data_IF_333431482574
#
_entry.id   IF_333431482574
#
_cell.length_a   1.000
_cell.length_b   1.000
_cell.length_c   1.000
_cell.angle_alpha   90.00
_cell.angle_beta   90.00
_cell.angle_gamma   90.00
#
_symmetry.space_group_name_H-M   'P 1'
#
loop_
_entity.id
_entity.type
_entity.pdbx_description
1 polymer ?
#
# COMPACT_ATOMS: atom_id res chain seq x y z
N UNK A 1 80.39 -0.10 0.94
CA UNK A 1 79.67 -0.56 1.86
C UNK A 1 78.22 -0.30 2.48
N UNK A 2 76.99 -0.63 0.91
CA UNK A 2 75.75 0.27 1.20
C UNK A 2 74.90 -1.36 1.44
N UNK A 3 74.18 -0.80 2.49
CA UNK A 3 73.06 -1.95 3.03
C UNK A 3 72.17 -2.00 2.67
N UNK A 4 71.44 -2.53 1.94
CA UNK A 4 69.86 -2.64 1.35
C UNK A 4 69.35 -2.98 2.53
N UNK A 5 68.18 -2.38 2.31
CA UNK A 5 66.92 -2.79 3.18
C UNK A 5 66.01 -3.79 2.94
N UNK A 6 65.98 -4.93 2.93
CA UNK A 6 64.87 -5.54 2.61
C UNK A 6 63.25 -5.09 3.33
N UNK A 7 62.20 -4.85 1.84
CA UNK A 7 60.80 -4.28 2.13
C UNK A 7 60.16 -5.64 2.49
N UNK A 8 59.92 -6.00 3.68
CA UNK A 8 58.70 -6.87 4.15
C UNK A 8 57.63 -6.41 3.90
N UNK A 9 56.90 -7.50 2.41
CA UNK A 9 55.42 -7.23 2.34
C UNK A 9 54.54 -7.73 3.62
N UNK A 10 53.63 -6.53 4.16
CA UNK A 10 52.70 -6.98 5.06
C UNK A 10 51.79 -7.46 4.89
N UNK A 11 51.00 -9.24 4.84
CA UNK A 11 50.22 -9.72 4.14
C UNK A 11 49.01 -9.46 5.00
N UNK A 12 48.84 -8.38 5.64
CA UNK A 12 47.60 -7.97 6.65
C UNK A 12 46.16 -7.00 5.39
N UNK A 13 46.10 -7.72 4.44
CA UNK A 13 45.34 -7.05 3.59
C UNK A 13 43.71 -7.22 4.09
N UNK A 14 43.09 -6.89 4.72
CA UNK A 14 42.12 -7.05 4.91
C UNK A 14 40.79 -7.63 4.42
N UNK A 15 40.49 -8.34 3.81
CA UNK A 15 39.31 -9.03 2.99
C UNK A 15 38.06 -8.18 3.76
N UNK A 16 37.61 -6.70 3.44
CA UNK A 16 36.13 -6.39 3.36
C UNK A 16 35.16 -7.69 3.11
N UNK A 17 34.28 -7.70 3.71
CA UNK A 17 33.65 -8.92 3.96
C UNK A 17 32.73 -9.29 3.13
N UNK A 18 32.56 -10.28 2.79
CA UNK A 18 31.83 -10.56 1.53
C UNK A 18 30.49 -10.73 1.99
N UNK A 19 30.22 -10.79 3.06
CA UNK A 19 28.96 -10.95 4.12
C UNK A 19 27.75 -9.46 3.40
N UNK A 20 28.43 -8.28 3.11
CA UNK A 20 27.40 -7.36 2.22
C UNK A 20 26.87 -7.73 0.71
N UNK A 21 27.74 -8.30 0.05
CA UNK A 21 27.43 -8.51 -0.94
C UNK A 21 26.42 -9.74 -1.18
N UNK A 22 26.60 -10.63 -0.54
CA UNK A 22 25.79 -11.76 -0.39
C UNK A 22 24.63 -11.50 0.04
N UNK A 23 24.19 -10.56 1.04
CA UNK A 23 22.99 -10.29 1.74
C UNK A 23 22.16 -9.17 0.74
N UNK A 24 22.79 -8.34 -0.67
CA UNK A 24 22.66 -7.53 -1.49
C UNK A 24 21.67 -8.40 -2.46
N UNK A 25 22.78 -9.62 -2.99
CA UNK A 25 22.40 -10.38 -3.63
C UNK A 25 21.10 -11.32 -3.50
N UNK A 26 21.29 -11.43 -1.82
CA UNK A 26 19.72 -11.91 -1.11
C UNK A 26 18.45 -11.46 -1.49
N UNK A 27 18.65 -10.08 -0.85
CA UNK A 27 17.50 -8.66 -1.07
C UNK A 27 16.96 -9.15 -2.54
N UNK A 28 17.91 -8.66 -3.52
CA UNK A 28 17.75 -8.71 -5.02
C UNK A 28 16.76 -9.86 -5.08
N UNK A 29 17.09 -10.78 -5.11
CA UNK A 29 16.41 -12.12 -5.25
C UNK A 29 15.00 -12.34 -4.99
N UNK A 30 15.22 -11.97 -3.29
CA UNK A 30 13.64 -11.95 -2.79
C UNK A 30 12.46 -10.87 -3.37
N UNK A 31 13.67 -9.76 -3.75
CA UNK A 31 12.77 -8.52 -4.56
C UNK A 31 12.40 -9.26 -5.84
N UNK A 32 12.88 -9.88 -6.67
CA UNK A 32 12.73 -10.51 -7.72
C UNK A 32 11.17 -11.12 -7.76
N UNK A 33 11.02 -12.21 -6.52
CA UNK A 33 9.77 -13.11 -6.61
C UNK A 33 9.21 -12.21 -5.95
N UNK A 34 9.36 -11.31 -5.14
CA UNK A 34 7.77 -9.74 -5.07
C UNK A 34 7.23 -9.65 -6.22
N UNK A 35 8.31 -8.66 -7.30
CA UNK A 35 7.94 -8.94 -8.64
C UNK A 35 7.16 -9.99 -9.29
N UNK A 36 7.49 -10.82 -9.51
CA UNK A 36 7.42 -12.09 -10.52
C UNK A 36 5.81 -12.68 -10.48
N UNK A 37 5.85 -12.15 -8.75
CA UNK A 37 4.22 -12.41 -8.30
C UNK A 37 3.45 -11.65 -8.25
N UNK A 38 3.86 -10.26 -8.75
CA UNK A 38 3.05 -9.26 -8.77
C UNK A 38 2.49 -9.55 -10.57
N UNK A 39 3.40 -9.88 -11.21
CA UNK A 39 3.42 -9.32 -12.56
C UNK A 39 2.04 -10.47 -13.26
N UNK A 40 2.31 -11.86 -12.11
CA UNK A 40 0.94 -12.90 -12.78
C UNK A 40 -0.14 -12.45 -12.19
N UNK A 41 0.16 -11.58 -11.41
CA UNK A 41 -1.52 -11.23 -10.82
C UNK A 41 -2.35 -10.38 -11.92
N UNK A 42 -3.86 -10.58 -12.29
CA UNK A 42 -4.74 -10.30 -13.62
C UNK A 42 -5.91 -9.92 -12.93
N UNK A 43 -6.71 -9.85 -14.42
CA UNK A 43 -8.09 -9.65 -13.72
C UNK A 43 -8.94 -11.38 -13.56
N UNK A 44 -8.15 -12.40 -14.19
CA UNK A 44 -8.24 -13.61 -14.36
C UNK A 44 -7.78 -14.39 -13.54
N UNK A 45 -6.12 -13.92 -13.01
CA UNK A 45 -5.87 -14.73 -12.19
C UNK A 45 -5.06 -14.09 -10.82
N UNK A 46 -6.30 -14.19 -9.53
CA UNK A 46 -6.20 -14.42 -8.53
C UNK A 46 -4.49 -14.79 -7.48
N UNK A 47 -4.36 -14.41 -6.51
CA UNK A 47 -3.31 -14.92 -5.48
C UNK A 47 -3.33 -16.45 -5.40
N UNK A 48 -4.61 -16.81 -4.67
CA UNK A 48 -4.76 -17.48 -4.33
C UNK A 48 -4.39 -19.46 -5.46
N UNK A 49 -4.45 -18.67 -7.04
CA UNK A 49 -4.07 -19.33 -7.91
C UNK A 49 -2.77 -19.44 -8.22
N UNK A 50 -1.45 -18.55 -8.02
CA UNK A 50 -0.27 -18.65 -8.16
C UNK A 50 0.44 -19.72 -7.30
N UNK A 51 1.48 -20.43 -8.08
CA UNK A 51 2.13 -21.88 -7.66
C UNK A 51 3.62 -21.08 -7.80
N UNK A 52 4.21 -21.69 -6.59
CA UNK A 52 5.46 -21.50 -6.35
C UNK A 52 6.45 -21.98 -7.35
N UNK A 53 5.84 -22.61 -8.45
CA UNK A 53 6.91 -23.04 -9.67
C UNK A 53 7.10 -22.04 -10.56
N UNK A 54 6.02 -21.43 -10.86
CA UNK A 54 5.99 -20.52 -11.89
C UNK A 54 6.40 -19.30 -11.44
N UNK A 55 6.07 -18.46 -10.27
CA UNK A 55 6.77 -17.32 -9.51
C UNK A 55 8.41 -17.61 -9.73
N UNK A 56 9.21 -19.28 -9.10
CA UNK A 56 10.33 -19.24 -9.40
C UNK A 56 10.87 -18.80 -10.44
N UNK A 57 10.23 -19.46 -11.67
CA UNK A 57 10.69 -19.81 -13.15
C UNK A 57 10.53 -17.80 -13.54
N UNK A 58 9.35 -17.31 -13.45
CA UNK A 58 9.43 -15.69 -13.51
C UNK A 58 10.60 -15.06 -12.62
N UNK A 59 10.97 -15.23 -12.31
CA UNK A 59 11.53 -14.51 -11.18
C UNK A 59 13.29 -15.49 -11.49
N UNK A 60 13.31 -16.07 -12.60
CA UNK A 60 14.76 -16.57 -13.22
C UNK A 60 15.38 -17.24 -11.76
N UNK A 61 14.84 -18.29 -10.90
CA UNK A 61 15.64 -18.85 -10.17
C UNK A 61 14.98 -20.11 -9.83
N UNK A 62 16.10 -21.41 -9.91
CA UNK A 62 15.35 -22.63 -9.56
C UNK A 62 14.46 -22.81 -8.45
N UNK A 63 13.07 -23.23 -8.15
CA UNK A 63 12.14 -23.41 -7.49
C UNK A 63 12.52 -24.41 -6.18
N UNK A 64 13.51 -24.60 -5.77
CA UNK A 64 14.05 -24.99 -4.53
C UNK A 64 14.85 -23.83 -3.77
N UNK A 65 15.45 -23.05 -4.75
CA UNK A 65 15.61 -21.83 -4.41
C UNK A 65 14.92 -20.49 -3.30
N UNK A 66 13.31 -20.97 -3.65
CA UNK A 66 12.67 -20.03 -3.69
C UNK A 66 12.37 -20.76 -1.89
N UNK A 67 12.90 -21.50 -1.16
CA UNK A 67 13.17 -21.43 0.14
C UNK A 67 13.96 -21.18 1.06
N UNK A 68 14.85 -20.59 0.55
CA UNK A 68 15.93 -19.46 1.16
C UNK A 68 15.44 -18.15 1.28
N UNK A 69 14.21 -17.63 0.89
CA UNK A 69 13.56 -16.25 0.55
C UNK A 69 12.13 -16.37 1.30
N UNK A 70 11.20 -17.01 1.26
CA UNK A 70 10.23 -17.52 1.66
C UNK A 70 9.63 -19.02 1.85
N UNK A 71 9.23 -19.12 3.30
CA UNK A 71 8.72 -20.56 3.61
C UNK A 71 7.35 -21.24 2.89
N UNK A 72 6.90 -20.21 2.33
CA UNK A 72 5.47 -20.81 1.31
C UNK A 72 5.05 -19.86 0.31
N UNK A 73 4.21 -19.94 -0.24
CA UNK A 73 3.10 -18.82 -1.18
C UNK A 73 3.12 -17.89 -0.08
N UNK A 74 2.15 -18.33 0.94
CA UNK A 74 1.59 -17.62 1.74
C UNK A 74 1.96 -16.46 2.09
N UNK A 75 3.66 -16.88 2.99
CA UNK A 75 4.78 -15.77 3.36
C UNK A 75 4.87 -14.79 1.94
N UNK A 76 5.35 -15.02 1.04
CA UNK A 76 5.10 -14.30 -0.06
C UNK A 76 4.01 -12.74 -0.46
N UNK A 77 2.54 -13.79 -0.23
CA UNK A 77 1.44 -12.96 -0.26
C UNK A 77 1.54 -12.03 1.03
N UNK A 78 1.86 -12.59 2.25
CA UNK A 78 1.46 -11.79 2.85
C UNK A 78 2.41 -10.74 3.14
N UNK A 79 3.67 -10.57 2.34
CA UNK A 79 4.86 -9.38 2.20
C UNK A 79 4.61 -8.58 1.02
N UNK A 80 4.15 -9.12 0.21
CA UNK A 80 3.16 -8.49 -1.08
C UNK A 80 2.03 -7.42 -0.37
N UNK A 81 1.18 -7.63 0.42
CA UNK A 81 0.56 -6.62 1.12
C UNK A 81 0.70 -6.24 1.86
N UNK A 82 1.64 -6.22 2.70
CA UNK A 82 2.65 -5.65 3.60
C UNK A 82 3.21 -3.99 2.56
N UNK A 83 3.69 -4.58 1.56
CA UNK A 83 4.20 -3.63 0.70
C UNK A 83 3.79 -2.74 -0.04
N UNK A 84 2.40 -3.13 -0.42
CA UNK A 84 1.03 -3.06 -1.22
C UNK A 84 0.52 -1.73 -0.02
N UNK A 85 0.52 -2.25 1.00
CA UNK A 85 -0.32 -1.29 1.89
C UNK A 85 0.63 -0.10 2.56
N UNK A 86 1.89 -0.10 3.04
CA UNK A 86 2.62 0.50 2.85
C UNK A 86 2.68 1.44 1.97
N UNK A 87 2.89 1.12 0.28
CA UNK A 87 3.25 2.33 -0.51
C UNK A 87 1.66 2.80 -0.23
N UNK A 88 1.06 2.23 -0.48
CA UNK A 88 -0.48 3.41 -0.82
C UNK A 88 -0.95 4.43 0.37
N UNK A 89 -0.32 3.39 1.63
CA UNK A 89 -0.40 4.96 3.08
C UNK A 89 0.70 6.06 3.02
N UNK A 90 2.13 5.65 1.93
CA UNK A 90 2.70 6.56 2.12
C UNK A 90 2.43 7.87 0.94
N UNK A 91 1.47 7.34 0.09
CA UNK A 91 0.84 8.32 -1.46
C UNK A 91 0.03 8.99 -0.51
N UNK A 92 -0.99 8.59 0.40
CA UNK A 92 -1.72 8.89 1.13
C UNK A 92 -1.60 9.93 2.00
N UNK A 93 -1.19 9.94 2.53
CA UNK A 93 0.23 11.05 3.22
C UNK A 93 0.99 11.91 3.11
N UNK A 94 1.21 11.51 1.43
CA UNK A 94 1.74 13.02 0.63
C UNK A 94 0.72 13.49 0.09
N UNK A 95 -0.15 13.04 -0.23
CA UNK A 95 -1.70 13.92 -0.78
C UNK A 95 -2.29 14.38 0.13
N UNK A 96 -2.21 14.27 1.86
CA UNK A 96 -2.97 15.08 2.77
C UNK A 96 -1.60 16.56 3.06
N UNK A 97 -0.33 16.16 2.74
CA UNK A 97 0.28 17.31 3.18
C UNK A 97 0.30 17.97 2.24
N UNK A 98 -0.08 18.34 0.89
CA UNK A 98 0.02 18.77 0.03
C UNK A 98 -1.61 19.80 0.01
N UNK A 99 -1.92 19.74 1.16
CA UNK A 99 -3.74 20.20 1.32
C UNK A 99 -3.52 21.37 1.81
N UNK A 100 -2.13 21.59 2.61
CA UNK A 100 -2.14 22.62 4.10
C UNK A 100 -1.82 24.00 3.23
N UNK A 101 -1.71 23.88 1.78
CA UNK A 101 -1.75 25.28 0.61
C UNK A 101 -3.06 25.41 0.28
N UNK A 102 -4.17 24.76 0.50
CA UNK A 102 -5.42 25.48 0.58
C UNK A 102 -5.99 24.71 -1.07
N UNK A 103 -6.91 24.00 -1.06
CA UNK A 103 -7.65 22.83 -1.88
C UNK A 103 -8.44 22.04 -0.95
N UNK A 104 -10.08 21.55 -2.09
CA UNK A 104 -10.32 19.80 -1.32
C UNK A 104 -9.74 18.73 -1.05
N UNK A 105 -9.63 18.93 0.55
CA UNK A 105 -9.11 17.73 1.19
C UNK A 105 -9.40 16.45 -0.22
N UNK A 106 -10.71 15.78 -0.44
CA UNK A 106 -10.87 14.47 -1.05
C UNK A 106 -10.37 14.73 -2.92
N UNK A 107 -10.32 15.85 -3.42
CA UNK A 107 -10.21 15.70 -4.30
C UNK A 107 -8.85 16.05 -4.51
N UNK A 108 -7.84 16.08 -3.67
CA UNK A 108 -6.49 16.21 -3.16
C UNK A 108 -6.30 14.89 -3.48
N UNK A 109 -6.79 13.85 -2.88
CA UNK A 109 -6.23 12.65 -2.43
C UNK A 109 -7.04 11.34 -3.33
N UNK A 110 -8.41 12.07 -3.91
CA UNK A 110 -8.74 11.12 -4.95
C UNK A 110 -7.76 11.30 -6.05
N UNK A 111 -7.38 12.04 -6.99
CA UNK A 111 -6.90 12.15 -7.94
C UNK A 111 -5.07 11.24 -7.67
N UNK A 112 -4.40 11.34 -7.13
CA UNK A 112 -3.44 10.71 -7.08
C UNK A 112 -3.50 9.09 -6.78
N UNK A 113 -5.19 8.94 -6.19
CA UNK A 113 -5.56 7.30 -5.55
C UNK A 113 -5.61 6.53 -6.82
N UNK A 114 -6.37 7.03 -7.82
CA UNK A 114 -7.12 6.85 -8.88
C UNK A 114 -5.68 6.68 -10.13
N UNK A 115 -4.75 7.58 -9.79
CA UNK A 115 -3.41 7.43 -10.57
C UNK A 115 -2.64 6.42 -10.04
N UNK A 116 -2.24 6.28 -8.59
CA UNK A 116 -1.64 4.66 -8.22
C UNK A 116 -2.21 3.66 -8.90
N UNK A 117 -3.69 3.57 -8.58
CA UNK A 117 -4.24 2.86 -9.35
C UNK A 117 -4.09 2.51 -10.71
N UNK A 118 -3.58 3.24 -11.40
CA UNK A 118 -3.70 3.22 -13.09
C UNK A 118 -2.40 2.61 -13.46
N UNK A 119 -1.42 2.75 -12.39
CA UNK A 119 0.33 2.83 -12.40
C UNK A 119 0.06 1.19 -11.63
N UNK A 120 -0.20 0.84 -10.92
CA UNK A 120 -0.03 0.09 -10.31
C UNK A 120 -1.15 -1.25 -9.52
N UNK A 121 -1.69 -1.38 -11.14
CA UNK A 121 -2.85 -2.32 -11.06
C UNK A 121 -2.86 -3.62 -9.78
N UNK A 122 -1.80 -4.09 -10.00
CA UNK A 122 -1.91 -5.48 -9.55
C UNK A 122 -1.55 -5.31 -7.65
N UNK A 123 -0.73 -4.50 -7.35
CA UNK A 123 -0.75 -4.10 -6.46
C UNK A 123 -2.31 -3.75 -5.62
N UNK A 124 -3.32 -3.30 -6.17
CA UNK A 124 -4.35 -3.21 -5.97
C UNK A 124 -5.31 -3.84 -6.33
N UNK A 125 -4.97 -4.52 -6.81
CA UNK A 125 -5.78 -6.02 -7.13
C UNK A 125 -5.74 -6.87 -5.83
N UNK A 126 -4.79 -7.28 -5.19
CA UNK A 126 -4.16 -7.73 -4.10
C UNK A 126 -4.85 -7.28 -3.24
N UNK A 127 -4.77 -5.67 -2.44
CA UNK A 127 -5.60 -4.93 -1.79
C UNK A 127 -7.33 -5.41 -1.39
N UNK A 128 -7.54 -5.00 -2.87
CA UNK A 128 -8.72 -4.49 -2.79
C UNK A 128 -9.55 -5.82 -3.29
N UNK A 129 -9.41 -6.43 -4.14
CA UNK A 129 -10.15 -8.07 -4.57
C UNK A 129 -9.93 -9.36 -3.55
N UNK A 130 -8.36 -9.36 -3.13
CA UNK A 130 -8.48 -10.69 -2.47
C UNK A 130 -9.13 -10.73 -0.67
N UNK A 131 -9.55 -9.71 -0.39
CA UNK A 131 -10.66 -9.64 0.86
C UNK A 131 -10.92 -10.69 1.15
N UNK A 132 -11.39 -11.53 0.58
CA UNK A 132 -12.69 -13.17 0.34
C UNK A 132 -11.36 -14.12 -0.17
N UNK A 133 -10.03 -13.69 -0.16
CA UNK A 133 -8.69 -14.83 -0.55
C UNK A 133 -9.11 -16.52 0.56
N UNK A 134 -8.34 -17.27 0.17
CA UNK A 134 -8.77 -18.77 0.93
C UNK A 134 -8.10 -18.81 2.63
N UNK A 135 -6.92 -18.26 2.17
CA UNK A 135 -6.20 -18.39 3.52
C UNK A 135 -6.87 -17.33 4.39
N UNK A 136 -6.72 -17.27 6.06
CA UNK A 136 -7.67 -16.59 6.89
C UNK A 136 -6.46 -15.86 7.31
N UNK A 137 -5.00 -15.77 7.17
CA UNK A 137 -3.88 -15.28 7.31
C UNK A 137 -3.76 -14.24 6.56
N UNK A 138 -4.00 -14.52 5.28
CA UNK A 138 -4.02 -13.62 4.14
C UNK A 138 -5.31 -12.61 4.59
N UNK A 139 -6.72 -12.86 4.58
CA UNK A 139 -7.94 -12.18 5.07
C UNK A 139 -7.29 -11.15 5.85
N UNK A 140 -7.06 -11.60 6.77
CA UNK A 140 -6.45 -10.70 8.14
C UNK A 140 -5.20 -9.63 7.87
N UNK A 141 -4.10 -10.26 7.11
CA UNK A 141 -3.23 -8.92 6.87
C UNK A 141 -4.17 -7.76 5.91
N UNK A 142 -4.62 -8.25 5.07
CA UNK A 142 -5.75 -7.31 4.27
C UNK A 142 -7.08 -6.72 4.95
N UNK A 143 -7.18 -7.40 6.05
CA UNK A 143 -8.28 -6.42 7.18
C UNK A 143 -7.10 -5.08 7.96
N UNK A 144 -6.10 -6.18 8.34
CA UNK A 144 -5.09 -5.19 9.15
C UNK A 144 -4.82 -4.09 8.25
N UNK A 145 -4.22 -3.90 7.06
CA UNK A 145 -3.72 -2.65 6.18
C UNK A 145 -5.47 -1.48 5.90
N UNK A 146 -6.55 -2.35 5.57
CA UNK A 146 -7.57 -1.45 5.95
C UNK A 146 -7.43 -0.89 7.31
N UNK A 147 -7.59 -1.20 8.24
CA UNK A 147 -7.69 -0.56 9.78
C UNK A 147 -6.74 0.45 9.76
N UNK A 148 -5.72 0.25 9.29
CA UNK A 148 -4.59 1.11 9.79
C UNK A 148 -4.46 2.50 8.05
N UNK A 149 -5.13 2.21 7.38
CA UNK A 149 -6.17 3.76 6.41
C UNK A 149 -6.79 3.98 7.38
N UNK A 150 -8.23 3.51 8.26
CA UNK A 150 -9.50 4.07 8.72
C UNK A 150 -8.40 4.75 9.98
N UNK A 151 -7.43 4.50 10.66
CA UNK A 151 -7.02 5.04 11.33
C UNK A 151 -6.01 6.24 11.44
N UNK A 152 -5.15 6.18 10.27
CA UNK A 152 -4.76 7.01 9.60
C UNK A 152 -5.67 8.11 9.13
N UNK A 153 -6.69 8.03 8.48
CA UNK A 153 -7.92 9.28 8.16
C UNK A 153 -8.66 9.79 9.29
N UNK A 154 -8.89 8.37 10.08
CA UNK A 154 -9.34 9.24 11.40
C UNK A 154 -8.60 10.46 12.20
N UNK A 155 -7.07 10.20 12.50
CA UNK A 155 -6.46 10.90 12.84
C UNK A 155 -6.25 12.48 12.43
N UNK A 156 -6.59 12.41 10.90
CA UNK A 156 -6.82 13.57 10.25
C UNK A 156 -8.21 14.08 10.49
N UNK A 157 -8.98 13.56 10.42
CA UNK A 157 -10.48 14.20 10.70
C UNK A 157 -11.00 14.69 12.07
N UNK A 158 -10.28 13.55 13.22
CA UNK A 158 -10.22 14.19 14.28
C UNK A 158 -9.76 15.70 14.33
N UNK A 159 -8.47 16.10 13.84
CA UNK A 159 -7.78 17.25 13.86
C UNK A 159 -8.95 17.74 13.17
N UNK A 160 -8.67 17.90 11.77
CA UNK A 160 -9.47 18.88 10.93
C UNK A 160 -10.49 19.70 11.42
N UNK A 161 -11.67 18.63 11.93
CA UNK A 161 -12.87 18.93 11.77
C UNK A 161 -13.26 18.91 13.78
N UNK A 162 -12.07 19.02 14.59
CA UNK A 162 -12.25 19.65 15.88
C UNK A 162 -13.22 18.45 16.57
N UNK A 163 -13.29 17.00 16.20
CA UNK A 163 -14.63 16.23 16.21
C UNK A 163 -13.76 15.00 17.26
N UNK A 164 -15.04 13.84 18.11
CA UNK A 164 -14.33 13.22 18.78
C UNK A 164 -13.45 11.93 18.12
N UNK A 165 -12.73 11.80 18.53
CA UNK A 165 -12.26 10.05 17.97
C UNK A 165 -12.94 8.68 17.28
N UNK A 166 -13.97 8.84 18.29
CA UNK A 166 -15.21 7.83 17.87
C UNK A 166 -15.76 8.25 16.43
N UNK A 167 -16.12 8.76 16.38
CA UNK A 167 -16.46 9.95 15.69
C UNK A 167 -15.88 9.72 14.01
N UNK A 168 -14.67 10.48 14.09
CA UNK A 168 -13.66 10.81 13.42
C UNK A 168 -13.44 9.14 12.65
N UNK A 169 -13.48 8.28 13.60
CA UNK A 169 -13.88 6.67 12.85
C UNK A 169 -14.59 6.28 12.08
N UNK A 170 -15.67 6.23 12.56
CA UNK A 170 -17.04 5.78 11.57
C UNK A 170 -17.22 6.43 10.46
N UNK A 171 -16.90 7.47 11.02
CA UNK A 171 -16.92 8.58 9.10
C UNK A 171 -15.45 8.29 8.41
N UNK A 172 -14.59 7.86 8.80
CA UNK A 172 -13.10 7.03 7.98
C UNK A 172 -13.46 6.06 7.36
N UNK A 173 -14.31 5.08 8.42
CA UNK A 173 -14.77 3.79 8.05
C UNK A 173 -15.75 3.67 6.85
N UNK A 174 -16.17 4.86 6.83
CA UNK A 174 -17.52 4.99 5.92
C UNK A 174 -16.61 5.39 4.07
N UNK A 175 -15.89 6.38 4.69
CA UNK A 175 -15.18 7.27 3.58
C UNK A 175 -14.34 5.94 3.14
N UNK A 176 -13.27 5.01 3.56
CA UNK A 176 -12.32 4.29 3.66
C UNK A 176 -13.03 2.67 2.67
N UNK A 177 -14.85 2.57 3.00
CA UNK A 177 -14.96 1.64 2.30
C UNK A 177 -15.76 2.02 1.24
N UNK A 178 -16.10 3.35 0.65
CA UNK A 178 -16.57 3.85 -0.26
C UNK A 178 -15.45 3.86 -1.54
N UNK A 179 -14.06 4.12 -0.76
CA UNK A 179 -13.04 4.53 -1.83
C UNK A 179 -12.17 3.21 -2.04
N UNK A 180 -12.17 2.58 -1.65
CA UNK A 180 -11.96 0.94 -1.66
C UNK A 180 -12.91 -0.19 -2.83
N UNK A 181 -13.70 0.38 -2.48
CA UNK A 181 -14.97 -0.32 -3.46
C UNK A 181 -14.94 -0.09 -4.68
N UNK A 182 -15.10 1.74 -4.86
CA UNK A 182 -14.19 2.30 -6.08
C UNK A 182 -13.44 2.23 -6.90
N UNK A 183 -12.21 1.71 -6.10
CA UNK A 183 -10.86 1.32 -6.31
C UNK A 183 -11.26 0.25 -7.34
N UNK A 184 -11.99 -1.06 -6.53
CA UNK A 184 -11.84 -2.13 -7.21
C UNK A 184 -12.46 -1.83 -8.42
N UNK A 185 -13.81 -1.30 -8.97
CA UNK A 185 -14.03 -1.12 -9.78
C UNK A 185 -13.43 -0.41 -10.66
N UNK A 186 -12.62 0.57 -10.31
CA UNK A 186 -11.76 0.88 -11.31
C UNK A 186 -10.76 0.01 -12.25
N UNK A 187 -10.78 -1.02 -11.44
CA UNK A 187 -8.99 -1.66 -11.86
C UNK A 187 -9.60 -2.45 -13.72
N UNK A 188 -10.82 -2.67 -13.80
CA UNK A 188 -10.95 -3.21 -14.60
C UNK A 188 -11.90 -2.08 -15.91
N UNK A 189 -12.25 -0.98 -15.75
CA UNK A 189 -12.64 0.12 -16.18
C UNK A 189 -11.51 0.92 -17.75
N UNK A 190 -11.47 1.96 -18.63
CA UNK A 190 -11.29 2.34 -19.30
C UNK A 190 -11.38 4.17 -18.35
N UNK A 191 -10.37 4.38 -19.01
CA UNK A 191 -10.16 5.92 -18.64
C UNK A 191 -11.35 6.89 -18.43
N UNK A 192 -11.91 6.86 -19.32
CA UNK A 192 -12.98 7.99 -19.11
C UNK A 192 -14.34 7.54 -18.18
N UNK A 193 -14.30 6.20 -18.31
CA UNK A 193 -15.19 5.67 -17.24
C UNK A 193 -14.55 5.88 -15.77
N UNK A 194 -13.50 5.89 -15.82
CA UNK A 194 -12.52 5.86 -14.25
C UNK A 194 -12.73 7.35 -13.76
N UNK A 195 -13.14 8.69 -14.61
CA UNK A 195 -13.11 10.00 -14.90
C UNK A 195 -14.51 9.96 -13.82
N UNK A 196 -15.57 9.07 -14.59
CA UNK A 196 -17.22 9.67 -14.18
C UNK A 196 -17.16 8.52 -12.46
N UNK A 197 -16.29 8.13 -12.56
CA UNK A 197 -16.07 6.99 -11.48
C UNK A 197 -15.71 8.27 -10.33
N UNK A 198 -14.36 8.80 -10.69
CA UNK A 198 -13.93 9.70 -9.56
C UNK A 198 -14.97 10.83 -9.32
N UNK A 199 -15.60 11.53 -10.26
CA UNK A 199 -16.08 12.62 -10.12
C UNK A 199 -17.67 12.20 -8.62
N UNK A 200 -18.10 11.12 -9.71
CA UNK A 200 -19.22 10.31 -8.23
C UNK A 200 -18.94 9.97 -7.26
N UNK A 201 -17.49 9.64 -7.04
CA UNK A 201 -16.68 9.36 -5.44
C UNK A 201 -16.84 10.51 -4.80
N UNK A 202 -16.30 11.56 -5.40
CA UNK A 202 -16.12 12.77 -4.84
C UNK A 202 -17.36 13.30 -4.43
N UNK A 203 -18.43 13.65 -4.99
CA UNK A 203 -19.66 13.83 -4.37
C UNK A 203 -20.39 12.85 -3.12
N UNK A 204 -19.60 11.62 -3.61
CA UNK A 204 -20.36 10.75 -2.33
C UNK A 204 -19.60 10.82 -1.30
N UNK A 205 -17.95 11.28 -1.30
CA UNK A 205 -17.33 11.87 -0.40
C UNK A 205 -17.88 13.29 0.45
N UNK A 206 -17.87 13.80 -0.42
CA UNK A 206 -18.29 15.41 0.26
C UNK A 206 -19.58 15.07 1.07
N UNK A 207 -21.00 14.22 0.63
CA UNK A 207 -22.22 13.83 1.68
C UNK A 207 -21.54 13.47 2.47
N UNK A 208 -20.80 12.44 2.38
CA UNK A 208 -20.11 11.62 4.13
C UNK A 208 -19.78 12.82 5.15
N UNK A 209 -18.83 13.14 4.30
CA UNK A 209 -18.14 14.50 5.38
C UNK A 209 -18.90 15.92 5.78
N UNK A 210 -20.09 16.51 4.87
CA UNK A 210 -21.04 17.31 5.25
C UNK A 210 -22.06 16.74 5.82
N UNK A 211 -22.90 15.81 6.05
CA UNK A 211 -23.60 14.39 6.58
C UNK A 211 -23.27 14.47 8.44
N UNK A 212 -22.12 14.09 8.47
CA UNK A 212 -21.26 13.24 9.49
C UNK A 212 -21.24 14.89 10.04
N UNK A 213 -20.58 16.11 9.50
CA UNK A 213 -20.56 16.96 10.95
C UNK A 213 -20.93 17.75 10.65
N UNK A 214 -22.57 18.02 9.73
CA UNK A 214 -24.08 18.30 10.60
C UNK A 214 -24.55 17.96 11.38
N UNK A 215 -24.03 16.43 11.51
CA UNK A 215 -25.29 15.72 12.34
C UNK A 215 -24.69 15.50 13.60
N UNK A 216 -23.00 15.87 13.83
CA UNK A 216 -22.70 15.47 14.62
C UNK A 216 -22.85 17.21 15.96
N UNK A 217 -22.74 18.46 14.82
CA UNK A 217 -23.02 19.66 15.56
C UNK A 217 -24.55 19.41 15.86
N UNK A 218 -25.45 19.19 14.97
CA UNK A 218 -26.84 19.12 15.62
C UNK A 218 -27.10 18.63 16.97
N UNK A 219 -26.50 16.89 16.92
CA UNK A 219 -26.35 16.14 18.36
C UNK A 219 -25.59 17.04 19.72
N UNK A 220 -24.71 17.64 19.34
CA UNK A 220 -24.08 18.13 20.40
C UNK A 220 -23.65 19.33 20.97
N UNK A 221 -25.19 20.42 20.13
CA UNK A 221 -25.37 21.55 20.83
C UNK A 221 -24.38 22.58 20.05
N UNK A 222 -23.42 22.39 19.34
CA UNK A 222 -22.83 23.59 18.29
C UNK A 222 -23.48 24.11 17.61
N UNK A 223 -24.76 24.99 17.97
CA UNK A 223 -25.57 26.08 17.27
C UNK A 223 -24.43 26.82 16.37
N UNK A 224 -25.15 26.76 15.10
CA UNK A 224 -24.97 27.48 14.08
C UNK A 224 -24.99 29.39 14.54
N UNK A 225 -23.14 29.63 14.49
CA UNK A 225 -23.06 31.20 14.92
C UNK A 225 -23.06 31.38 13.66
N UNK A 226 -23.88 32.06 13.58
CA UNK A 226 -25.01 32.62 12.24
C UNK A 226 -24.26 32.95 10.80
N UNK A 227 -25.19 33.15 10.04
CA UNK A 227 -25.09 34.10 8.74
C UNK A 227 -23.41 34.44 7.91
#
# INVERSE_FOLDING_TARGET
MVTVKSNSLDPTAEKKPIRGVRAQQKEKTRRSLIEAAFSQLSAEKSFSSLSLREVAREAGIAPTSFYRHFKDVDELGLTMVDESGLMLRQLMRQARQRIEKGGSVIRTSLAPFMEAIANNPNAFRLLLRERSGTSSAFRAAVAREIQHFIAELADYLELANNIPRHFAELQAEAMVTIVFNAGAEALDIGQAQRRLLEERLELQLRMIAKGALYWYRKEHGCAEEGE
#
